data_IF_706871619275
#
_entry.id   IF_706871619275
#
_cell.length_a   1.000
_cell.length_b   1.000
_cell.length_c   1.000
_cell.angle_alpha   90.00
_cell.angle_beta   90.00
_cell.angle_gamma   90.00
#
_symmetry.space_group_name_H-M   'P 1'
#
loop_
_entity.id
_entity.type
_entity.pdbx_description
1 polymer ?
#
# COMPACT_ATOMS: atom_id res chain seq x y z
N UNK A 1 13.18 7.27 -0.43
CA UNK A 1 12.24 7.83 0.64
C UNK A 1 13.65 8.40 1.83
N UNK A 2 13.46 9.98 2.00
CA UNK A 2 13.78 10.27 2.53
C UNK A 2 13.86 9.98 4.29
N UNK A 3 13.39 8.61 4.62
CA UNK A 3 13.42 7.81 6.32
C UNK A 3 14.45 8.20 6.56
N UNK A 4 14.61 8.82 7.70
CA UNK A 4 15.50 8.88 8.91
C UNK A 4 16.08 7.76 9.57
N UNK A 5 16.48 6.84 8.73
CA UNK A 5 17.03 5.30 9.13
C UNK A 5 17.67 5.85 10.59
N UNK A 6 18.85 6.49 10.45
CA UNK A 6 19.72 6.47 11.80
C UNK A 6 19.02 6.98 12.69
N UNK A 7 17.69 7.69 12.67
CA UNK A 7 17.20 8.62 14.36
C UNK A 7 16.13 7.20 14.62
N UNK A 8 15.49 6.41 13.41
CA UNK A 8 14.79 5.49 14.38
C UNK A 8 15.04 4.24 14.75
N UNK A 9 16.72 4.34 14.21
CA UNK A 9 17.43 2.89 15.06
C UNK A 9 17.66 3.43 15.94
N UNK A 10 18.31 4.61 16.64
CA UNK A 10 18.55 5.31 17.64
C UNK A 10 17.69 5.08 18.83
N UNK A 11 16.32 5.47 18.37
CA UNK A 11 15.12 5.60 18.96
C UNK A 11 15.04 4.01 19.60
N UNK A 12 15.01 2.79 18.26
CA UNK A 12 14.70 1.67 18.89
C UNK A 12 15.96 1.12 20.03
N UNK A 13 17.04 1.26 19.76
CA UNK A 13 18.07 0.91 21.11
C UNK A 13 17.19 1.54 22.35
N UNK A 14 17.09 2.68 22.42
CA UNK A 14 16.33 3.25 23.39
C UNK A 14 15.18 2.20 24.09
N UNK A 15 14.60 1.75 22.88
CA UNK A 15 13.15 1.16 23.35
C UNK A 15 11.87 2.00 23.22
N UNK A 16 12.20 3.32 22.51
CA UNK A 16 11.54 4.16 21.97
C UNK A 16 10.70 3.51 20.97
N UNK A 17 9.76 3.04 20.86
CA UNK A 17 9.39 2.83 19.77
C UNK A 17 8.25 2.89 18.86
N UNK A 18 7.35 3.58 19.62
CA UNK A 18 6.26 4.87 19.62
C UNK A 18 6.85 5.94 18.72
N UNK A 19 7.98 6.70 19.49
CA UNK A 19 8.81 7.72 19.13
C UNK A 19 9.31 7.23 17.33
N UNK A 20 10.12 6.37 16.99
CA UNK A 20 10.62 5.41 15.81
C UNK A 20 9.54 5.57 14.91
N UNK A 21 8.70 4.41 15.28
CA UNK A 21 7.31 4.74 14.23
C UNK A 21 7.14 6.16 13.87
N UNK A 22 6.96 6.59 14.54
CA UNK A 22 6.11 8.25 14.49
C UNK A 22 7.38 9.08 13.70
N UNK A 23 8.66 8.70 13.79
CA UNK A 23 9.98 9.35 13.06
C UNK A 23 9.81 8.62 11.37
N UNK A 24 9.52 7.44 11.43
CA UNK A 24 9.29 6.79 10.11
C UNK A 24 8.03 7.09 9.04
N UNK A 25 6.91 7.54 9.95
CA UNK A 25 5.93 7.95 9.55
C UNK A 25 5.66 9.70 8.67
N UNK A 26 6.77 10.47 9.14
CA UNK A 26 7.18 11.82 8.42
C UNK A 26 7.27 11.69 7.03
N UNK A 27 7.61 10.55 6.77
CA UNK A 27 8.12 10.09 5.18
C UNK A 27 7.63 8.76 4.40
N UNK A 28 6.96 8.37 5.63
CA UNK A 28 6.35 6.49 5.01
C UNK A 28 5.17 6.46 5.75
N UNK A 29 3.68 6.80 5.27
CA UNK A 29 2.85 6.55 5.76
C UNK A 29 2.18 5.41 6.60
N UNK A 30 3.25 4.14 4.94
CA UNK A 30 2.87 2.84 5.36
C UNK A 30 4.32 2.23 6.16
N UNK A 31 4.63 2.70 7.32
CA UNK A 31 6.02 1.72 8.02
C UNK A 31 5.44 0.42 7.70
N UNK A 32 4.06 -0.16 8.39
CA UNK A 32 3.84 -1.79 8.51
C UNK A 32 3.93 -2.49 7.94
N UNK A 33 3.49 -2.05 6.50
CA UNK A 33 3.25 -2.38 4.80
C UNK A 33 4.81 -2.66 4.47
N UNK A 34 5.20 -1.68 4.46
CA UNK A 34 6.85 -1.47 4.63
C UNK A 34 8.05 -2.65 5.53
N UNK A 35 7.40 -2.97 6.47
CA UNK A 35 7.92 -3.38 7.65
C UNK A 35 7.96 -5.39 6.70
N UNK A 36 7.30 -5.50 6.08
CA UNK A 36 6.13 -6.74 5.94
C UNK A 36 7.34 -7.20 4.52
N UNK A 37 6.87 -6.45 3.47
CA UNK A 37 6.65 -6.76 1.81
C UNK A 37 7.92 -6.12 1.18
N UNK A 38 8.56 -4.82 1.62
CA UNK A 38 9.82 -3.99 0.96
C UNK A 38 11.03 -5.16 0.58
N UNK A 39 11.19 -4.70 -0.57
CA UNK A 39 12.32 -5.05 -0.77
C UNK A 39 14.07 -4.98 -0.02
N UNK A 40 13.45 -4.16 0.42
CA UNK A 40 14.80 -3.42 1.20
C UNK A 40 16.07 -2.84 0.35
N UNK A 41 15.57 -1.82 -0.57
CA UNK A 41 16.81 -1.44 -1.45
C UNK A 41 18.06 -0.15 -0.94
N UNK A 42 17.22 -0.32 0.36
CA UNK A 42 18.33 0.72 1.55
C UNK A 42 19.41 -0.18 2.30
N UNK A 43 19.20 -1.62 2.22
CA UNK A 43 19.81 -2.18 2.39
C UNK A 43 21.14 -2.38 1.53
N UNK A 44 20.98 -2.77 0.18
CA UNK A 44 21.46 -2.94 -0.76
C UNK A 44 22.58 -1.58 -1.08
N UNK A 45 22.05 -0.46 -0.99
CA UNK A 45 23.19 0.19 -0.68
C UNK A 45 23.72 1.35 0.79
N UNK A 46 23.89 0.30 2.03
CA UNK A 46 23.84 0.44 3.03
C UNK A 46 25.20 0.77 2.88
N UNK A 47 25.84 2.10 3.64
CA UNK A 47 27.58 2.09 3.52
C UNK A 47 28.49 0.81 4.29
N UNK A 48 27.66 0.60 5.35
CA UNK A 48 28.01 -0.51 6.51
C UNK A 48 28.64 -1.81 5.60
N UNK A 49 28.27 -2.30 4.34
CA UNK A 49 28.49 -3.28 3.37
C UNK A 49 29.80 -2.92 2.95
N UNK A 50 30.31 -2.00 3.19
CA UNK A 50 32.20 -1.53 2.77
C UNK A 50 32.54 -2.43 4.29
N UNK A 51 32.26 -2.50 5.27
CA UNK A 51 32.98 -2.89 6.34
C UNK A 51 32.70 -4.34 6.41
N UNK A 52 31.35 -4.72 6.93
CA UNK A 52 31.04 -5.80 7.12
C UNK A 52 29.67 -6.15 6.30
N UNK A 53 28.20 -6.43 7.01
CA UNK A 53 26.98 -6.70 6.96
C UNK A 53 26.36 -5.23 6.72
N UNK A 54 25.57 -5.25 6.24
CA UNK A 54 24.47 -4.28 5.87
C UNK A 54 23.86 -4.20 7.18
N UNK A 55 23.12 -2.97 7.74
CA UNK A 55 22.52 -3.50 8.71
C UNK A 55 21.11 -3.86 8.55
N UNK A 56 19.91 -4.46 9.40
CA UNK A 56 19.08 -4.90 9.14
C UNK A 56 17.61 -3.60 9.00
N UNK A 57 17.70 -2.95 8.05
CA UNK A 57 16.91 -1.98 8.41
C UNK A 57 15.62 -2.20 8.12
N UNK A 58 15.15 -2.53 7.33
CA UNK A 58 13.68 -3.60 7.45
C UNK A 58 13.28 -4.28 8.06
N UNK A 59 14.06 -4.93 8.78
CA UNK A 59 13.79 -5.94 10.13
C UNK A 59 13.64 -5.00 11.70
N UNK A 60 14.40 -4.27 11.64
CA UNK A 60 14.52 -3.54 12.68
C UNK A 60 13.39 -2.57 12.44
N UNK A 61 12.81 -1.85 11.22
CA UNK A 61 11.29 -1.12 11.33
C UNK A 61 10.23 -1.97 11.37
N UNK A 62 10.09 -2.98 11.19
CA UNK A 62 9.21 -4.17 11.60
C UNK A 62 9.41 -4.19 13.34
N UNK A 63 9.96 -4.63 13.64
CA UNK A 63 10.36 -4.47 15.25
C UNK A 63 9.62 -3.38 15.55
N UNK A 64 9.92 -2.41 15.48
CA UNK A 64 9.26 -1.48 15.88
C UNK A 64 8.18 -1.17 16.00
N UNK A 65 7.03 -1.63 14.94
CA UNK A 65 6.12 -1.29 14.28
C UNK A 65 5.37 -2.25 15.70
N UNK A 66 6.05 -3.92 15.04
CA UNK A 66 5.32 -4.76 16.47
C UNK A 66 5.24 -4.46 17.55
N UNK A 67 6.06 -3.56 18.36
CA UNK A 67 6.56 -3.52 19.41
C UNK A 67 5.79 -1.74 19.71
N UNK A 68 5.05 -0.97 19.26
CA UNK A 68 4.63 0.27 19.43
C UNK A 68 3.46 0.11 19.22
N UNK A 69 2.64 0.99 20.48
CA UNK A 69 1.38 1.25 20.41
C UNK A 69 0.85 2.00 19.26
N UNK A 70 -0.53 1.87 18.97
CA UNK A 70 -1.56 2.58 18.42
C UNK A 70 -0.83 4.02 18.20
N UNK A 71 -0.62 4.99 16.81
CA UNK A 71 0.12 6.53 17.14
C UNK A 71 -1.18 7.55 17.58
N UNK A 72 -1.06 8.67 18.37
CA UNK A 72 -1.64 9.48 18.28
C UNK A 72 -1.75 9.96 16.79
N UNK A 73 -3.75 10.53 16.45
CA UNK A 73 -3.42 11.31 15.23
C UNK A 73 -2.37 11.99 14.94
N UNK A 74 -1.69 12.56 13.71
CA UNK A 74 -1.08 13.48 13.41
C UNK A 74 -1.47 15.04 13.28
N UNK A 75 -1.44 15.94 13.74
CA UNK A 75 -1.30 17.29 13.44
C UNK A 75 -1.37 17.30 11.63
N UNK A 76 -2.64 18.10 11.45
CA UNK A 76 -2.72 18.80 10.47
C UNK A 76 -2.77 20.36 10.59
N UNK A 77 -1.86 21.16 9.05
CA UNK A 77 -1.80 22.27 8.98
C UNK A 77 -3.62 22.90 9.47
N UNK A 78 -3.38 24.52 9.59
CA UNK A 78 -4.76 25.27 9.34
C UNK A 78 -5.55 24.76 8.25
N UNK A 79 -6.73 24.38 7.90
CA UNK A 79 -7.58 24.55 7.22
C UNK A 79 -7.20 25.31 6.18
N UNK A 80 -6.83 24.88 4.32
CA UNK A 80 -7.10 25.78 3.46
C UNK A 80 -8.13 26.46 2.64
N UNK A 81 -9.31 25.23 2.95
CA UNK A 81 -10.66 25.88 2.71
C UNK A 81 -10.50 24.68 0.64
N UNK A 82 -9.22 24.29 0.44
CA UNK A 82 -9.35 23.78 -1.10
C UNK A 82 -9.87 22.34 -0.70
N UNK A 83 -10.41 21.35 -1.60
CA UNK A 83 -11.01 20.07 -1.46
C UNK A 83 -10.18 19.33 -2.90
N UNK A 84 -9.52 18.29 -2.69
CA UNK A 84 -8.77 17.43 -3.82
C UNK A 84 -9.89 16.19 -3.57
N UNK A 85 -10.67 15.96 -4.49
CA UNK A 85 -10.54 14.14 -4.82
C UNK A 85 -9.85 13.68 -5.23
N UNK A 86 -9.59 12.17 -4.43
CA UNK A 86 -8.62 10.95 -5.28
C UNK A 86 -9.11 10.34 -5.95
N UNK A 87 -9.37 9.51 -6.79
CA UNK A 87 -9.82 7.57 -7.64
C UNK A 87 -8.46 7.43 -7.15
N UNK A 88 -9.29 6.20 -6.52
CA UNK A 88 -8.20 5.16 -6.63
C UNK A 88 -7.87 5.34 -4.90
N UNK A 89 -8.19 4.08 -3.95
CA UNK A 89 -7.87 4.11 -2.76
C UNK A 89 -6.71 3.11 -2.21
N UNK A 90 -5.88 2.92 -3.50
CA UNK A 90 -4.86 1.68 -3.18
C UNK A 90 -3.48 3.34 -2.72
N UNK A 91 -2.49 2.37 -2.16
CA UNK A 91 -1.16 2.98 -1.66
C UNK A 91 -0.84 4.41 -1.95
N UNK A 92 -1.22 4.69 -3.59
CA UNK A 92 -0.73 5.72 -3.89
C UNK A 92 -1.70 6.72 -3.65
N UNK A 93 -2.96 7.09 -3.58
CA UNK A 93 -4.32 7.18 -3.25
C UNK A 93 -3.93 7.77 -1.98
N UNK A 94 -3.78 6.83 -1.15
CA UNK A 94 -4.18 6.82 0.49
C UNK A 94 -2.88 7.58 1.12
N UNK A 95 -1.31 7.42 0.26
CA UNK A 95 -0.48 8.23 0.66
C UNK A 95 -0.43 10.01 0.13
N UNK A 96 -1.40 10.45 -0.94
CA UNK A 96 -1.37 11.60 -1.36
C UNK A 96 -2.82 12.05 -0.87
N UNK A 97 -3.85 11.41 -0.28
CA UNK A 97 -4.52 11.70 1.03
C UNK A 97 -3.88 12.36 2.37
N UNK A 98 -3.07 11.76 2.83
CA UNK A 98 -2.64 11.48 3.97
C UNK A 98 -1.78 12.85 3.78
N UNK A 99 -0.90 13.35 3.09
CA UNK A 99 -0.11 14.64 3.01
C UNK A 99 -0.78 15.36 2.72
N UNK A 100 -1.94 15.95 1.53
CA UNK A 100 -2.48 17.01 1.66
C UNK A 100 -3.61 16.70 2.66
N UNK A 101 -3.90 16.21 3.19
CA UNK A 101 -4.82 16.41 4.48
C UNK A 101 -4.11 17.33 5.64
N UNK A 102 -2.62 16.40 5.75
CA UNK A 102 -1.52 17.06 6.73
C UNK A 102 -1.46 18.10 6.04
N UNK A 103 -1.38 19.01 4.96
CA UNK A 103 -1.39 19.97 4.92
C UNK A 103 -2.49 21.48 4.70
N UNK A 104 -3.45 20.53 5.41
CA UNK A 104 -4.77 21.62 5.53
C UNK A 104 -5.94 21.39 4.49
N UNK A 105 -5.84 20.46 3.28
CA UNK A 105 -6.99 20.26 2.42
C UNK A 105 -7.58 19.22 3.14
N UNK A 106 -9.10 19.38 2.33
CA UNK A 106 -10.10 18.82 2.63
C UNK A 106 -10.23 17.41 1.69
N UNK A 107 -9.75 16.22 1.80
CA UNK A 107 -9.56 15.08 0.78
C UNK A 107 -10.67 14.04 1.14
N UNK A 108 -11.55 13.76 -0.32
CA UNK A 108 -12.02 12.55 -0.43
C UNK A 108 -11.57 11.47 -1.23
N UNK A 109 -11.34 10.17 -0.76
CA UNK A 109 -11.23 9.40 -1.44
C UNK A 109 -12.30 8.44 -2.08
N UNK A 110 -12.77 8.03 -3.54
CA UNK A 110 -13.38 7.33 -4.18
C UNK A 110 -12.52 6.42 -4.57
N UNK A 111 -12.88 5.01 -4.59
CA UNK A 111 -12.33 3.49 -4.15
C UNK A 111 -13.74 2.71 -4.83
N UNK A 112 -13.26 1.81 -5.83
CA UNK A 112 -14.46 1.64 -7.00
C UNK A 112 -14.80 -0.31 -5.84
N UNK A 113 -13.48 -0.89 -5.24
CA UNK A 113 -13.57 -1.43 -4.09
C UNK A 113 -14.18 -1.49 -2.79
N UNK A 114 -14.86 -2.73 -2.20
CA UNK A 114 -15.53 -2.62 -0.97
C UNK A 114 -14.81 -1.60 0.39
N UNK A 115 -13.46 -2.13 -0.16
CA UNK A 115 -11.86 -2.31 1.32
C UNK A 115 -11.07 -1.13 0.38
N UNK A 116 -10.58 -0.33 1.22
CA UNK A 116 -9.10 0.00 0.56
C UNK A 116 -8.12 -0.18 1.16
N UNK A 117 -7.26 0.01 0.38
CA UNK A 117 -5.96 -0.71 0.23
C UNK A 117 -5.36 -0.93 -1.75
N UNK A 118 -6.06 -1.15 -2.00
CA UNK A 118 -5.78 -1.72 -3.91
C UNK A 118 -4.91 -2.65 -4.03
N UNK A 119 -3.88 -2.76 -4.73
CA UNK A 119 -2.83 -4.39 -4.84
C UNK A 119 -2.52 -4.68 -3.26
N UNK A 120 -2.35 -4.08 -2.55
CA UNK A 120 -1.81 -4.13 -0.96
C UNK A 120 -2.46 -5.42 -0.33
N UNK A 121 -3.98 -5.07 -0.49
CA UNK A 121 -5.39 -5.74 -0.20
C UNK A 121 -5.42 -7.13 -1.01
N UNK A 122 -5.55 -6.36 -2.30
CA UNK A 122 -6.19 -7.38 -3.40
C UNK A 122 -5.22 -8.15 -4.25
N UNK A 123 -3.90 -8.33 -4.19
CA UNK A 123 -2.31 -8.67 -4.95
C UNK A 123 -1.65 -9.10 -4.28
N UNK A 124 -1.28 -8.93 -2.72
CA UNK A 124 -0.87 -9.61 -1.69
C UNK A 124 -1.19 -10.39 -1.01
N UNK A 125 -0.89 -11.97 -0.90
CA UNK A 125 -1.36 -12.81 0.01
C UNK A 125 -1.44 -12.40 1.41
N UNK A 126 -2.17 -12.77 2.48
CA UNK A 126 -2.49 -12.57 4.30
C UNK A 126 -1.28 -13.08 4.40
N UNK A 127 -0.66 -14.40 4.13
CA UNK A 127 0.68 -14.92 4.54
C UNK A 127 1.79 -13.89 4.25
N UNK A 128 1.86 -13.08 3.75
CA UNK A 128 3.01 -12.06 3.03
C UNK A 128 2.56 -10.77 3.82
N UNK A 129 1.53 -10.06 3.79
CA UNK A 129 0.80 -9.05 4.16
C UNK A 129 -0.05 -9.05 5.47
N UNK A 130 -0.68 -9.25 6.55
CA UNK A 130 -1.64 -9.92 7.56
C UNK A 130 -2.11 -8.51 7.25
N UNK A 131 -3.53 -8.81 6.98
CA UNK A 131 -4.65 -7.50 7.08
C UNK A 131 -4.42 -6.76 7.86
N UNK A 132 -4.82 -7.26 9.59
CA UNK A 132 -4.31 -5.95 10.45
C UNK A 132 -3.45 -5.35 10.08
N UNK A 133 -2.16 -5.68 9.17
CA UNK A 133 -0.99 -4.45 9.82
C UNK A 133 -1.32 -3.69 8.34
N UNK A 134 -2.00 -3.69 7.34
CA UNK A 134 -2.53 -2.93 6.41
C UNK A 134 -3.33 -1.84 6.99
N UNK A 135 -4.43 -2.42 7.72
CA UNK A 135 -5.74 -1.79 8.34
C UNK A 135 -5.33 -1.03 9.50
N UNK A 136 -4.05 -1.65 10.22
CA UNK A 136 -3.63 -0.39 10.97
C UNK A 136 -2.83 0.69 10.31
N UNK A 137 -2.49 0.75 9.27
CA UNK A 137 -1.67 1.62 8.64
C UNK A 137 -2.87 2.91 7.73
N UNK A 138 -3.91 1.99 7.80
CA UNK A 138 -5.10 2.93 6.71
C UNK A 138 -5.55 3.32 7.69
N UNK A 139 -5.83 3.17 8.95
CA UNK A 139 -6.42 3.76 10.22
C UNK A 139 -5.83 4.98 10.49
N UNK A 140 -4.42 5.12 10.44
CA UNK A 140 -3.82 6.32 11.01
C UNK A 140 -3.76 6.65 9.50
N UNK A 141 -4.01 6.72 8.54
CA UNK A 141 -3.95 7.82 7.76
C UNK A 141 -5.45 8.44 7.72
N UNK A 142 -6.01 7.53 7.70
CA UNK A 142 -7.58 7.97 7.98
C UNK A 142 -8.21 9.05 9.24
N UNK A 143 -7.21 8.99 10.09
CA UNK A 143 -7.34 9.89 11.60
C UNK A 143 -6.61 11.50 11.05
N UNK A 144 -6.73 11.70 9.94
CA UNK A 144 -6.06 12.77 9.36
C UNK A 144 -7.51 13.75 9.16
N UNK A 145 -8.21 13.04 8.81
CA UNK A 145 -9.66 13.44 8.47
C UNK A 145 -10.53 13.25 7.23
N UNK A 146 -9.61 12.41 5.81
CA UNK A 146 -10.17 12.34 4.69
C UNK A 146 -11.46 11.40 4.65
N UNK A 147 -12.07 12.16 3.93
CA UNK A 147 -13.60 11.49 3.70
C UNK A 147 -12.96 9.93 2.83
N UNK A 148 -14.09 9.07 2.79
CA UNK A 148 -14.31 7.53 2.03
C UNK A 148 -15.46 7.31 1.12
N UNK A 149 -15.15 7.55 -0.02
CA UNK A 149 -16.68 6.66 -0.39
C UNK A 149 -15.72 5.43 -1.20
N UNK A 150 -16.19 4.19 -0.75
CA UNK A 150 -16.10 2.66 -1.38
C UNK A 150 -17.24 2.32 -2.32
N UNK A 151 -17.10 1.31 -3.03
CA UNK A 151 -17.72 0.90 -4.53
C UNK A 151 -18.31 2.19 -5.32
N UNK A 152 -17.73 2.82 -5.85
CA UNK A 152 -17.69 3.69 -6.47
C UNK A 152 -17.02 3.96 -7.40
N UNK A 153 -17.04 3.27 -8.45
CA UNK A 153 -16.74 3.77 -9.96
C UNK A 153 -15.97 4.65 -10.77
N UNK A 154 -15.21 5.57 -11.12
CA UNK A 154 -15.47 6.69 -11.46
C UNK A 154 -14.79 6.65 -13.09
N UNK A 155 -16.20 7.04 -13.37
CA UNK A 155 -16.01 7.30 -15.08
C UNK A 155 -17.73 6.10 -15.74
N UNK A 156 -17.93 5.13 -14.46
CA UNK A 156 -19.08 4.63 -14.71
C UNK A 156 -20.55 4.58 -13.83
N UNK A 157 -20.47 5.00 -12.63
CA UNK A 157 -21.22 5.16 -12.05
C UNK A 157 -21.19 7.01 -11.33
N UNK A 158 -20.07 7.98 -11.23
CA UNK A 158 -20.18 9.04 -11.54
C UNK A 158 -18.99 9.64 -12.49
N UNK A 159 -19.54 10.40 -13.17
CA UNK A 159 -18.56 11.26 -14.60
C UNK A 159 -17.68 11.91 -14.05
N UNK A 160 -16.37 11.86 -14.68
CA UNK A 160 -15.43 12.41 -14.23
C UNK A 160 -15.45 14.35 -14.25
N UNK A 161 -16.17 14.47 -15.23
CA UNK A 161 -16.66 15.70 -15.41
C UNK A 161 -17.68 16.46 -14.03
N UNK A 162 -18.11 15.22 -13.57
CA UNK A 162 -19.14 16.10 -11.97
C UNK A 162 -17.46 16.43 -11.03
N UNK A 163 -16.77 15.06 -10.72
CA UNK A 163 -16.03 15.15 -9.57
C UNK A 163 -15.38 16.44 -10.11
N UNK A 164 -14.62 16.51 -11.26
CA UNK A 164 -14.00 17.68 -11.50
C UNK A 164 -14.73 19.38 -11.76
N UNK A 165 -16.06 19.21 -11.35
CA UNK A 165 -16.70 20.53 -10.82
C UNK A 165 -17.03 20.83 -9.28
N UNK A 166 -16.94 19.68 -8.94
CA UNK A 166 -17.02 20.09 -7.29
C UNK A 166 -15.90 19.94 -6.42
N UNK A 167 -14.71 20.24 -7.11
CA UNK A 167 -13.78 19.82 -5.97
C UNK A 167 -12.53 20.15 -6.68
N UNK A 168 -11.68 21.59 -6.18
CA UNK A 168 -10.89 21.67 -6.56
C UNK A 168 -9.31 21.46 -7.24
N UNK A 169 -9.19 20.20 -6.84
CA UNK A 169 -8.27 19.36 -7.87
C UNK A 169 -8.63 17.60 -7.67
N UNK A 170 -8.13 17.57 -8.91
CA UNK A 170 -8.52 15.47 -8.79
C UNK A 170 -6.86 15.13 -9.23
N UNK A 171 -6.89 13.91 -8.40
CA UNK A 171 -5.74 13.22 -8.36
C UNK A 171 -6.03 11.60 -8.55
N UNK A 172 -5.41 11.18 -9.39
CA UNK A 172 -5.48 9.98 -10.20
C UNK A 172 -4.65 9.03 -9.91
N UNK A 173 -5.00 7.91 -9.14
CA UNK A 173 -4.28 7.05 -8.54
C UNK A 173 -5.11 5.63 -8.62
N UNK A 174 -5.70 5.05 -9.78
CA UNK A 174 -5.88 4.00 -10.09
C UNK A 174 -4.97 2.94 -10.54
N UNK A 175 -4.12 2.86 -10.11
CA UNK A 175 -2.85 2.04 -9.73
C UNK A 175 -2.76 1.16 -11.54
N UNK A 176 -2.00 -0.26 -11.73
CA UNK A 176 -2.15 -1.14 -12.73
C UNK A 176 -2.30 -2.37 -12.29
N UNK A 177 -3.84 -2.95 -12.69
CA UNK A 177 -4.41 -3.97 -12.37
C UNK A 177 -4.25 -5.12 -13.13
N UNK A 178 -3.94 -5.06 -14.53
CA UNK A 178 -3.82 -5.62 -15.59
C UNK A 178 -2.56 -6.41 -15.37
N UNK A 179 -2.27 -7.65 -15.92
CA UNK A 179 -1.43 -8.03 -16.02
C UNK A 179 -0.55 -7.75 -17.24
N UNK A 180 0.89 -8.04 -17.97
CA UNK A 180 1.41 -7.92 -19.22
C UNK A 180 1.09 -8.98 -19.89
N UNK A 181 0.67 -9.04 -20.99
CA UNK A 181 0.31 -10.46 -22.23
C UNK A 181 1.71 -10.94 -22.44
N UNK A 182 2.42 -12.29 -22.59
CA UNK A 182 3.73 -12.95 -22.68
C UNK A 182 3.76 -12.78 -24.23
N UNK A 183 2.53 -12.38 -25.41
CA UNK A 183 2.58 -12.60 -26.68
C UNK A 183 2.73 -13.94 -27.29
N UNK A 184 2.54 -15.03 -26.61
CA UNK A 184 2.96 -16.47 -27.12
C UNK A 184 1.63 -17.29 -27.77
N UNK A 185 1.97 -18.33 -28.44
CA UNK A 185 0.81 -18.97 -29.01
C UNK A 185 0.56 -19.50 -27.78
N UNK A 186 -1.14 -19.94 -27.55
CA UNK A 186 -1.53 -20.32 -26.42
C UNK A 186 -1.53 -19.76 -25.65
N UNK A 187 -1.92 -18.63 -25.27
CA UNK A 187 -1.50 -17.41 -24.10
C UNK A 187 -2.93 -17.49 -23.56
N UNK A 188 -4.02 -17.62 -24.51
CA UNK A 188 -5.51 -17.24 -24.27
C UNK A 188 -6.29 -18.59 -24.30
N UNK A 189 -6.09 -19.48 -24.10
CA UNK A 189 -6.17 -21.04 -24.04
C UNK A 189 -7.12 -21.08 -23.24
N UNK A 190 -7.72 -21.94 -22.96
CA UNK A 190 -8.90 -21.98 -21.77
C UNK A 190 -8.24 -22.18 -20.44
N UNK A 191 -7.33 -23.11 -20.41
CA UNK A 191 -7.04 -22.96 -18.82
C UNK A 191 -5.69 -22.27 -18.71
N UNK A 192 -5.38 -21.30 -19.37
CA UNK A 192 -4.57 -19.89 -18.96
C UNK A 192 -5.18 -19.07 -18.35
N UNK A 193 -4.62 -18.69 -16.95
CA UNK A 193 -5.27 -17.57 -16.06
C UNK A 193 -3.93 -16.65 -15.72
N UNK A 194 -4.44 -15.63 -15.81
CA UNK A 194 -3.88 -14.57 -15.35
C UNK A 194 -3.50 -15.11 -13.70
N UNK A 195 -2.03 -15.17 -12.98
CA UNK A 195 -2.12 -14.78 -12.12
C UNK A 195 -2.44 -13.63 -10.81
N UNK A 196 -2.69 -12.51 -11.78
CA UNK A 196 -2.67 -11.30 -11.03
C UNK A 196 -4.14 -11.16 -11.20
N UNK A 197 -5.42 -11.63 -11.73
CA UNK A 197 -6.59 -12.07 -11.50
C UNK A 197 -6.67 -12.79 -10.78
N UNK A 198 -6.37 -14.38 -10.20
CA UNK A 198 -6.02 -15.12 -9.35
C UNK A 198 -6.03 -14.50 -8.59
N UNK A 199 -5.32 -14.38 -7.80
CA UNK A 199 -4.53 -13.51 -6.95
C UNK A 199 -5.49 -12.28 -5.98
N UNK A 200 -5.63 -11.24 -7.24
CA UNK A 200 -6.93 -10.48 -7.01
C UNK A 200 -8.48 -10.99 -6.54
N UNK A 201 -9.20 -12.16 -7.08
CA UNK A 201 -9.89 -13.38 -6.70
C UNK A 201 -9.52 -13.34 -5.56
N UNK A 202 -8.05 -14.27 -5.01
CA UNK A 202 -8.45 -14.60 -3.48
C UNK A 202 -8.99 -13.49 -2.87
N UNK A 203 -8.25 -12.33 -2.92
CA UNK A 203 -8.51 -11.28 -1.84
C UNK A 203 -9.51 -10.85 -2.28
N UNK A 204 -10.39 -10.57 -3.07
CA UNK A 204 -12.24 -11.03 -2.55
C UNK A 204 -12.90 -12.00 -2.49
N UNK A 205 -12.27 -13.14 -1.82
CA UNK A 205 -12.74 -14.79 -1.07
C UNK A 205 -13.31 -15.36 -2.32
N UNK A 206 -12.80 -15.27 -3.63
CA UNK A 206 -13.01 -16.13 -4.78
C UNK A 206 -11.83 -17.17 -5.02
N UNK A 207 -11.99 -17.99 -4.10
CA UNK A 207 -10.72 -18.94 -3.95
C UNK A 207 -10.86 -20.05 -5.44
N UNK A 208 -9.95 -20.10 -6.23
CA UNK A 208 -9.99 -21.23 -7.31
C UNK A 208 -9.48 -22.87 -6.68
N UNK A 209 -10.56 -23.44 -7.13
CA UNK A 209 -10.49 -24.97 -7.11
C UNK A 209 -9.15 -25.74 -8.04
N UNK A 210 -8.39 -26.05 -7.47
CA UNK A 210 -7.21 -26.45 -8.04
C UNK A 210 -7.03 -28.20 -7.36
N UNK A 211 -7.43 -28.68 -7.25
CA UNK A 211 -7.57 -29.86 -6.23
C UNK A 211 -7.81 -31.57 -7.69
N UNK A 212 -6.43 -31.78 -7.46
CA UNK A 212 -6.12 -33.14 -8.29
C UNK A 212 -5.52 -32.27 -9.90
N UNK A 213 -5.30 -31.02 -10.16
CA UNK A 213 -4.89 -30.33 -10.98
C UNK A 213 -3.07 -30.28 -11.06
N UNK A 214 -2.83 -30.57 -11.94
CA UNK A 214 -1.06 -29.97 -12.55
C UNK A 214 -1.40 -28.86 -13.26
N UNK A 215 -0.53 -27.42 -12.01
CA UNK A 215 -0.57 -26.17 -12.04
C UNK A 215 0.73 -26.26 -12.77
N UNK A 216 1.08 -25.59 -13.73
CA UNK A 216 2.67 -24.65 -14.41
C UNK A 216 1.99 -23.37 -13.71
N UNK A 217 3.27 -22.43 -13.49
CA UNK A 217 3.23 -21.09 -13.31
C UNK A 217 4.28 -20.49 -13.96
N UNK A 218 3.94 -19.61 -15.03
CA UNK A 218 5.11 -18.81 -15.76
C UNK A 218 5.31 -17.78 -15.08
N UNK A 219 6.91 -17.62 -14.35
CA UNK A 219 7.88 -16.56 -14.24
C UNK A 219 8.13 -16.55 -13.08
N UNK A 220 9.09 -15.49 -12.25
CA UNK A 220 10.04 -15.84 -11.45
C UNK A 220 9.58 -14.66 -10.07
N UNK A 221 8.75 -13.73 -10.82
CA UNK A 221 9.00 -12.59 -10.16
C UNK A 221 8.02 -12.88 -8.60
N UNK A 222 7.50 -11.76 -8.15
CA UNK A 222 6.82 -11.74 -6.73
C UNK A 222 5.23 -12.23 -7.16
N UNK A 223 4.81 -11.99 -7.96
CA UNK A 223 3.60 -12.44 -8.11
C UNK A 223 3.22 -13.66 -8.83
N UNK A 224 4.59 -14.27 -9.30
CA UNK A 224 4.39 -15.81 -9.54
C UNK A 224 4.73 -16.60 -8.18
N UNK A 225 5.35 -15.98 -7.51
CA UNK A 225 5.89 -16.70 -6.43
C UNK A 225 4.70 -16.73 -4.98
N UNK A 226 4.04 -16.02 -5.15
CA UNK A 226 2.20 -15.61 -4.68
C UNK A 226 1.61 -16.67 -5.15
N UNK A 227 1.50 -16.98 -6.19
CA UNK A 227 0.66 -17.64 -7.11
C UNK A 227 0.63 -19.48 -7.11
N UNK A 228 2.23 -19.54 -6.60
CA UNK A 228 2.70 -21.13 -6.08
C UNK A 228 2.27 -21.82 -4.48
#
# INVERSE_FOLDING_TARGET
AHVDVPGYIALIREKRYDEAVALIRKDNPFPGVCGYVCEHPCEIHCRRRMVDDAVNICGLKRFAIDHSKPAAPPKSAKPTGRTVAIIGGGPGGLTAAYYLSLMGHSCTIFEQRPQLGGMLRYGIPDYRLPPEILDRDISHILWTGIDVHTGISIGKDVGIENIQKDYDAVYIAIGAHSDKKLRIEGEDAKNVISAVSMLRGIGENIIPDFTDKRICVIGGGNVSMDAT
#
